data_IF_782761153408
#
_entry.id   IF_782761153408
#
_cell.length_a   1.000
_cell.length_b   1.000
_cell.length_c   1.000
_cell.angle_alpha   90.00
_cell.angle_beta   90.00
_cell.angle_gamma   90.00
#
_symmetry.space_group_name_H-M   'P 1'
#
loop_
_entity.id
_entity.type
_entity.pdbx_description
1 polymer ?
#
# COMPACT_ATOMS: atom_id res chain seq x y z
N UNK A 1 -3.49 -18.02 19.43
CA UNK A 1 -3.85 -17.75 18.21
C UNK A 1 -2.77 -16.64 17.77
N UNK A 2 -1.69 -16.78 17.00
CA UNK A 2 -0.73 -15.50 16.97
C UNK A 2 -1.27 -14.54 16.58
N UNK A 3 -1.15 -13.30 16.92
CA UNK A 3 -2.58 -11.80 16.68
C UNK A 3 -2.01 -11.49 15.75
N UNK A 4 -1.72 -12.19 14.00
CA UNK A 4 -1.25 -11.98 12.75
C UNK A 4 -0.49 -10.13 12.69
N UNK A 5 -0.31 -9.79 13.52
CA UNK A 5 0.10 -7.92 13.10
C UNK A 5 1.62 -8.71 12.52
N UNK A 6 2.19 -8.35 11.04
CA UNK A 6 3.30 -7.95 11.00
C UNK A 6 4.09 -7.22 11.54
N UNK A 7 5.13 -7.48 11.99
CA UNK A 7 5.96 -6.26 12.40
C UNK A 7 6.96 -6.99 12.79
N UNK A 8 8.29 -6.37 13.36
CA UNK A 8 9.68 -6.45 13.75
C UNK A 8 9.00 -7.20 15.17
N UNK A 9 9.91 -8.62 15.46
CA UNK A 9 9.79 -9.56 16.60
C UNK A 9 9.18 -8.07 17.67
N UNK A 10 7.82 -8.82 18.23
CA UNK A 10 7.15 -8.17 19.00
C UNK A 10 7.58 -7.32 20.41
N UNK A 11 9.31 -6.94 20.21
CA UNK A 11 9.98 -6.08 21.82
C UNK A 11 9.71 -4.77 21.07
N UNK A 12 9.91 -4.65 19.62
CA UNK A 12 10.64 -3.43 18.90
C UNK A 12 9.64 -2.13 18.77
N UNK A 13 7.86 -2.57 18.52
CA UNK A 13 6.80 -1.85 18.35
C UNK A 13 6.56 -1.01 19.55
N UNK A 14 6.48 0.31 19.06
CA UNK A 14 6.16 1.35 19.86
C UNK A 14 6.29 2.64 19.01
N UNK A 15 5.65 3.61 19.55
CA UNK A 15 5.73 5.04 19.42
C UNK A 15 6.89 5.25 19.58
N UNK A 16 7.71 6.31 17.83
CA UNK A 16 8.71 6.69 18.07
C UNK A 16 8.67 7.81 18.62
N UNK A 17 9.26 8.18 19.95
CA UNK A 17 8.88 10.07 20.88
C UNK A 17 9.17 10.72 19.70
N UNK A 18 8.36 11.91 19.66
CA UNK A 18 9.07 13.09 18.87
C UNK A 18 10.69 13.67 19.93
N UNK A 19 11.24 14.92 18.51
CA UNK A 19 12.15 15.43 19.32
C UNK A 19 12.03 16.15 20.30
N UNK A 20 12.94 16.47 21.34
CA UNK A 20 12.60 17.07 22.05
C UNK A 20 12.28 18.71 22.13
N UNK A 21 11.36 19.27 22.52
CA UNK A 21 11.08 20.94 22.81
C UNK A 21 12.14 21.55 22.23
N UNK A 22 12.44 22.44 21.02
CA UNK A 22 13.70 23.49 21.46
C UNK A 22 13.06 24.89 21.65
N UNK A 23 11.86 24.67 22.34
CA UNK A 23 11.33 26.10 22.86
C UNK A 23 10.87 26.18 24.55
N UNK A 24 10.73 27.52 25.48
CA UNK A 24 10.52 27.18 26.41
C UNK A 24 9.49 26.50 26.83
N UNK A 25 9.35 25.75 27.46
CA UNK A 25 8.45 25.16 28.06
C UNK A 25 7.09 25.68 28.53
N UNK A 26 7.31 27.11 28.80
CA UNK A 26 5.69 27.84 29.11
C UNK A 26 5.17 28.13 27.66
N UNK A 27 5.09 28.15 26.65
CA UNK A 27 4.53 27.88 25.58
C UNK A 27 3.54 27.15 25.32
N UNK A 28 4.37 25.58 25.62
CA UNK A 28 3.80 24.53 25.14
C UNK A 28 2.14 24.20 26.10
N UNK A 29 1.87 24.66 26.86
CA UNK A 29 1.04 24.94 27.86
C UNK A 29 -0.39 25.64 27.70
N UNK A 30 0.19 26.40 26.74
CA UNK A 30 -1.21 27.12 26.44
C UNK A 30 -1.62 26.51 24.95
N UNK A 31 -0.80 25.70 23.90
CA UNK A 31 -1.39 24.86 23.12
C UNK A 31 -2.25 23.35 23.43
N UNK A 32 -2.33 22.80 24.43
CA UNK A 32 -2.88 21.82 24.93
C UNK A 32 -4.29 22.39 25.11
N UNK A 33 -4.57 23.18 25.43
CA UNK A 33 -6.09 24.29 25.38
C UNK A 33 -6.25 24.60 24.18
N UNK A 34 -5.58 24.56 22.53
CA UNK A 34 -5.95 25.17 21.77
C UNK A 34 -6.58 24.02 20.76
N UNK A 35 -6.28 22.95 20.71
CA UNK A 35 -6.27 22.00 19.71
C UNK A 35 -7.84 21.04 20.23
N UNK A 36 -7.91 20.56 21.16
CA UNK A 36 -8.93 20.42 22.21
C UNK A 36 -10.03 21.24 22.66
N UNK A 37 -10.54 22.01 21.81
CA UNK A 37 -11.80 23.01 22.21
C UNK A 37 -12.41 22.53 23.12
N UNK A 38 -12.76 22.92 24.21
CA UNK A 38 -13.75 22.57 25.46
C UNK A 38 -15.06 22.57 24.81
N UNK A 39 -15.45 21.33 24.51
CA UNK A 39 -16.54 21.86 24.01
C UNK A 39 -17.43 22.83 24.41
N UNK A 40 -17.99 23.44 23.62
CA UNK A 40 -19.08 25.19 23.49
C UNK A 40 -20.46 24.26 24.43
N UNK A 41 -21.04 25.09 25.41
CA UNK A 41 -22.44 24.78 26.15
C UNK A 41 -23.00 24.21 24.65
N UNK A 42 -22.92 22.93 25.16
CA UNK A 42 -24.40 22.03 23.87
C UNK A 42 -23.67 21.33 23.21
N UNK A 43 -22.44 21.42 22.89
CA UNK A 43 -21.99 20.01 22.25
C UNK A 43 -21.76 18.92 23.09
N UNK A 44 -21.72 17.96 22.08
CA UNK A 44 -21.34 16.31 22.44
C UNK A 44 -20.19 16.38 22.80
N UNK A 45 -19.09 16.13 23.40
CA UNK A 45 -17.79 15.62 23.83
C UNK A 45 -17.30 14.41 22.48
N UNK A 46 -16.49 15.29 22.07
CA UNK A 46 -15.98 14.30 20.85
C UNK A 46 -14.97 13.46 21.68
N UNK A 47 -14.59 11.91 21.81
CA UNK A 47 -14.14 11.13 22.04
C UNK A 47 -13.10 11.33 21.90
N UNK A 48 -11.20 11.06 21.36
CA UNK A 48 -10.74 11.18 20.42
C UNK A 48 -10.24 9.84 21.04
N UNK A 49 -9.93 8.63 19.99
CA UNK A 49 -8.91 7.38 20.16
C UNK A 49 -7.55 7.86 20.86
N UNK A 50 -6.95 7.30 21.58
CA UNK A 50 -5.63 7.86 22.15
C UNK A 50 -4.63 7.97 21.01
N UNK A 51 -4.72 6.92 20.18
CA UNK A 51 -3.46 7.71 19.25
C UNK A 51 -3.69 8.80 18.22
N UNK A 52 -5.02 9.49 18.10
CA UNK A 52 -5.44 10.60 17.56
C UNK A 52 -4.98 11.76 18.68
N UNK A 53 -5.09 11.39 20.33
CA UNK A 53 -4.39 12.05 21.29
C UNK A 53 -2.83 12.31 21.28
N UNK A 54 -2.27 11.49 20.83
CA UNK A 54 -0.95 11.09 20.34
C UNK A 54 -0.86 11.98 19.22
N UNK A 55 -1.19 11.45 18.58
CA UNK A 55 -0.74 12.73 17.14
C UNK A 55 -0.36 14.16 17.80
N UNK A 56 -1.63 14.75 18.76
CA UNK A 56 -2.42 16.36 18.82
C UNK A 56 -1.31 16.62 19.44
N UNK A 57 -0.67 15.87 20.71
CA UNK A 57 0.71 16.43 21.60
C UNK A 57 1.70 15.96 21.07
N UNK A 58 2.12 15.40 20.29
CA UNK A 58 3.41 14.83 19.73
C UNK A 58 3.19 16.15 18.33
N UNK A 59 2.05 17.11 17.66
CA UNK A 59 2.37 18.25 16.82
C UNK A 59 2.72 19.19 17.86
N UNK A 60 2.03 19.53 18.91
CA UNK A 60 2.16 20.47 19.44
C UNK A 60 3.85 20.65 20.07
N UNK A 61 4.25 19.39 20.60
CA UNK A 61 5.61 19.66 20.30
C UNK A 61 6.38 19.99 19.67
N UNK A 62 6.66 19.22 18.78
CA UNK A 62 7.16 19.11 17.46
C UNK A 62 6.94 20.79 16.52
N UNK A 63 5.76 20.93 16.33
CA UNK A 63 5.56 21.81 15.39
C UNK A 63 4.15 22.43 15.48
N UNK A 64 3.77 23.21 16.53
CA UNK A 64 2.43 24.11 17.16
C UNK A 64 1.76 24.66 15.86
N UNK A 65 0.64 24.28 15.52
CA UNK A 65 -0.34 24.65 14.14
C UNK A 65 0.02 24.03 13.12
N UNK A 66 1.23 23.25 13.27
CA UNK A 66 1.18 22.30 11.99
C UNK A 66 0.42 21.38 10.70
N UNK A 67 -0.85 21.51 12.00
CA UNK A 67 -1.59 20.13 11.08
C UNK A 67 -2.84 21.92 10.53
N UNK A 68 -3.00 22.88 11.34
CA UNK A 68 -3.65 24.09 10.37
C UNK A 68 -3.46 24.16 9.31
N UNK A 69 -1.86 24.96 9.61
CA UNK A 69 -1.27 25.11 8.32
C UNK A 69 -1.02 23.65 6.83
N UNK A 70 -1.05 22.28 7.25
CA UNK A 70 -1.30 21.58 6.16
C UNK A 70 -2.92 21.47 5.43
N UNK A 71 -3.53 21.50 6.62
CA UNK A 71 -4.93 21.43 6.16
C UNK A 71 -5.45 22.65 5.13
N UNK A 72 -4.95 23.73 5.66
CA UNK A 72 -5.57 24.76 4.83
C UNK A 72 -4.66 24.95 3.45
N UNK A 73 -3.51 24.41 3.09
CA UNK A 73 -2.35 24.13 1.99
C UNK A 73 -3.21 23.25 1.14
N UNK A 74 -4.05 22.12 1.85
CA UNK A 74 -4.70 21.16 1.36
C UNK A 74 -6.24 21.53 0.66
N UNK A 75 -6.43 22.34 1.18
CA UNK A 75 -7.88 23.18 0.62
C UNK A 75 -7.73 23.91 0.04
N UNK A 76 -6.30 24.83 -0.50
CA UNK A 76 -6.48 25.53 -1.33
C UNK A 76 -6.13 24.74 -2.48
N UNK A 77 -5.87 23.31 -2.92
CA UNK A 77 -5.36 22.77 -4.03
C UNK A 77 -6.87 22.24 -4.52
N UNK A 78 -7.43 21.42 -3.55
CA UNK A 78 -8.87 20.76 -4.00
C UNK A 78 -9.67 21.26 -2.80
N UNK A 79 -10.49 22.16 -3.04
CA UNK A 79 -11.48 23.16 -2.07
C UNK A 79 -13.11 22.15 -1.95
N UNK A 80 -13.06 21.91 -3.35
CA UNK A 80 -14.29 21.25 -3.75
C UNK A 80 -14.40 19.78 -3.14
N UNK A 81 -13.74 19.08 -3.06
CA UNK A 81 -13.09 17.33 -2.47
C UNK A 81 -13.40 17.78 -0.18
N UNK A 82 -12.68 18.25 -0.45
CA UNK A 82 -12.30 19.15 0.49
C UNK A 82 -13.96 19.11 1.78
N UNK A 83 -14.40 19.77 1.00
CA UNK A 83 -15.85 19.97 0.78
C UNK A 83 -16.86 18.78 1.34
N UNK A 84 -16.56 18.13 -0.01
CA UNK A 84 -17.30 16.61 0.26
C UNK A 84 -16.86 15.49 1.33
N UNK A 85 -16.10 16.03 1.91
CA UNK A 85 -15.67 14.99 3.02
C UNK A 85 -15.51 16.24 4.17
N UNK A 86 -16.31 17.08 4.31
CA UNK A 86 -16.70 18.08 5.23
C UNK A 86 -15.31 18.63 6.44
N UNK A 87 -14.11 18.18 5.67
CA UNK A 87 -12.60 18.65 6.26
C UNK A 87 -12.20 20.52 6.02
N UNK A 88 -12.64 21.31 6.74
CA UNK A 88 -12.43 22.85 6.74
C UNK A 88 -10.80 23.38 7.48
N UNK A 89 -10.80 22.16 8.43
CA UNK A 89 -9.58 22.77 9.88
C UNK A 89 -9.28 21.54 10.14
N UNK A 90 -8.03 22.26 10.97
CA UNK A 90 -7.42 20.82 12.24
C UNK A 90 -8.36 19.91 12.69
N UNK A 91 -9.73 20.57 13.23
CA UNK A 91 -10.23 19.69 14.31
C UNK A 91 -11.63 18.96 13.35
N UNK A 92 -11.25 19.26 11.95
CA UNK A 92 -12.43 18.39 11.11
C UNK A 92 -11.65 17.60 10.44
N UNK A 93 -10.30 17.74 10.44
CA UNK A 93 -9.68 16.55 9.78
C UNK A 93 -9.42 15.51 11.42
N UNK A 94 -9.12 16.24 11.84
CA UNK A 94 -8.97 14.63 13.43
C UNK A 94 -10.40 13.82 13.86
N UNK A 95 -11.49 14.69 13.35
CA UNK A 95 -12.69 13.72 13.37
C UNK A 95 -12.62 13.27 12.30
N UNK A 96 -12.41 13.40 11.24
CA UNK A 96 -12.38 12.65 10.10
C UNK A 96 -11.05 11.31 10.17
N UNK A 97 -10.04 11.47 10.77
CA UNK A 97 -8.91 10.59 10.41
C UNK A 97 -9.32 9.87 12.26
N UNK A 98 -10.16 10.48 13.16
CA UNK A 98 -10.50 9.76 14.43
C UNK A 98 -11.60 8.60 14.19
N UNK A 99 -12.54 8.59 12.67
CA UNK A 99 -13.65 8.22 12.28
C UNK A 99 -13.44 7.17 11.54
N UNK A 100 -12.09 7.22 10.89
CA UNK A 100 -11.83 6.67 10.16
C UNK A 100 -11.15 5.08 10.65
N UNK A 101 -10.98 5.29 12.17
CA UNK A 101 -10.55 4.38 12.83
C UNK A 101 -11.60 2.99 13.02
N UNK A 102 -12.64 3.72 12.50
CA UNK A 102 -14.04 2.85 12.75
C UNK A 102 -14.70 2.51 11.69
N UNK A 103 -14.20 3.36 10.36
CA UNK A 103 -14.97 3.13 9.31
C UNK A 103 -15.48 2.16 8.76
N UNK A 104 -16.82 1.68 8.72
CA UNK A 104 -17.08 0.36 7.41
C UNK A 104 -16.92 0.86 6.19
N UNK A 105 -16.24 0.19 5.25
CA UNK A 105 -16.23 0.69 3.72
C UNK A 105 -17.29 0.42 2.90
N UNK A 106 -17.59 1.61 2.23
CA UNK A 106 -18.83 1.28 1.63
C UNK A 106 -18.23 2.03 -0.01
N UNK A 107 -18.94 1.40 -0.91
CA UNK A 107 -18.81 1.73 -2.02
C UNK A 107 -20.25 2.33 -3.54
N UNK A 108 -19.67 3.04 -4.40
CA UNK A 108 -20.75 3.46 -5.54
C UNK A 108 -20.53 3.04 -6.73
N UNK A 109 -20.77 2.89 -7.69
CA UNK A 109 -20.87 3.02 -9.02
C UNK A 109 -19.43 3.05 -9.97
N UNK A 110 -19.21 4.11 -9.58
CA UNK A 110 -17.67 4.51 -9.62
C UNK A 110 -16.37 3.39 -9.52
N UNK A 111 -16.84 2.96 -7.81
CA UNK A 111 -15.58 2.05 -7.42
C UNK A 111 -14.30 2.90 -6.83
N UNK A 112 -14.85 4.34 -6.50
CA UNK A 112 -13.71 5.31 -5.82
C UNK A 112 -14.40 5.73 -4.42
N UNK A 113 -15.13 5.24 -4.21
CA UNK A 113 -14.85 6.01 -2.72
C UNK A 113 -13.78 5.56 -1.33
N UNK A 114 -13.82 4.25 -1.68
CA UNK A 114 -12.67 4.19 -0.49
C UNK A 114 -11.49 4.57 -1.30
N UNK A 115 -10.86 4.73 -2.76
CA UNK A 115 -9.83 5.05 -2.95
C UNK A 115 -10.07 6.78 -2.48
N UNK A 116 -10.51 7.32 -2.78
CA UNK A 116 -11.11 8.72 -2.72
C UNK A 116 -10.66 9.07 -1.27
N UNK A 117 -11.33 8.09 -0.16
CA UNK A 117 -10.90 8.60 1.04
C UNK A 117 -9.61 8.01 1.85
N UNK A 118 -8.94 6.95 1.26
CA UNK A 118 -7.56 6.97 1.49
C UNK A 118 -6.21 7.92 0.95
N UNK A 119 -6.69 8.49 -0.68
CA UNK A 119 -5.90 9.45 -0.90
C UNK A 119 -6.28 10.46 -0.49
N UNK A 120 -7.18 11.13 0.32
CA UNK A 120 -7.74 12.11 1.12
C UNK A 120 -7.01 12.37 2.66
N UNK A 121 -6.38 10.74 3.52
CA UNK A 121 -5.91 11.03 4.16
C UNK A 121 -4.27 11.13 4.12
N UNK A 122 -3.94 11.32 3.01
CA UNK A 122 -2.14 10.78 2.71
C UNK A 122 -1.85 12.60 2.17
N UNK A 123 -3.36 12.86 1.15
CA UNK A 123 -2.83 14.16 0.32
C UNK A 123 -2.43 15.36 1.58
N UNK A 124 -3.57 15.14 3.32
CA UNK A 124 -2.98 15.87 3.98
C UNK A 124 -2.10 16.35 4.97
N UNK A 125 -1.67 15.06 5.02
CA UNK A 125 -0.64 14.32 6.07
C UNK A 125 0.70 14.66 5.73
N UNK A 126 0.45 14.67 3.96
CA UNK A 126 1.46 15.27 2.91
C UNK A 126 1.88 16.42 2.65
N UNK A 127 1.40 17.25 3.35
CA UNK A 127 1.42 19.25 2.89
C UNK A 127 2.55 19.45 4.05
N UNK A 128 2.57 20.38 3.39
CA UNK A 128 3.94 21.48 4.15
C UNK A 128 2.79 22.15 5.57
N UNK A 129 3.38 21.46 6.47
CA UNK A 129 4.62 21.50 7.05
C UNK A 129 5.04 19.97 7.64
N UNK A 130 3.81 19.51 7.32
CA UNK A 130 3.80 18.26 7.97
C UNK A 130 4.93 16.51 7.37
N UNK A 131 4.78 17.09 6.03
CA UNK A 131 5.48 16.64 5.26
C UNK A 131 6.77 16.43 5.02
N UNK A 132 7.64 17.88 5.76
CA UNK A 132 8.70 17.40 6.49
C UNK A 132 8.72 17.06 7.67
N UNK A 133 8.45 16.47 8.54
CA UNK A 133 8.33 15.71 10.02
C UNK A 133 8.18 14.26 9.88
N UNK A 134 7.89 13.32 8.49
CA UNK A 134 7.97 12.52 8.13
C UNK A 134 9.11 11.98 7.28
N UNK A 135 9.28 10.61 7.62
CA UNK A 135 10.75 10.23 6.92
C UNK A 135 11.04 10.05 5.28
N UNK A 136 11.70 10.61 4.88
CA UNK A 136 12.02 10.93 3.51
C UNK A 136 12.10 9.92 2.56
N UNK A 137 11.85 10.04 1.53
CA UNK A 137 11.23 9.17 0.67
C UNK A 137 12.75 9.29 -0.13
N UNK A 138 13.98 8.70 0.37
CA UNK A 138 15.33 8.61 0.08
C UNK A 138 16.16 7.62 0.19
N UNK A 139 17.28 7.13 -0.83
CA UNK A 139 18.15 5.62 -0.36
C UNK A 139 18.30 5.41 0.84
N UNK A 140 19.32 6.82 1.57
CA UNK A 140 20.01 6.78 2.68
C UNK A 140 18.89 6.99 3.71
N UNK A 141 17.51 6.66 3.92
CA UNK A 141 16.68 6.11 4.92
C UNK A 141 16.14 4.45 5.06
N UNK A 142 16.48 3.84 3.86
CA UNK A 142 16.61 2.16 4.09
C UNK A 142 16.92 1.75 5.08
N UNK A 143 16.13 0.94 6.04
CA UNK A 143 16.80 0.35 7.13
C UNK A 143 17.04 1.14 8.57
N UNK A 144 17.08 2.66 8.46
CA UNK A 144 16.79 2.93 9.28
C UNK A 144 15.41 3.43 10.09
N UNK A 145 15.59 4.14 11.80
CA UNK A 145 14.51 3.92 11.86
C UNK A 145 13.38 5.00 11.40
N UNK A 146 11.95 5.12 11.44
CA UNK A 146 10.80 5.97 11.08
C UNK A 146 11.12 7.35 11.87
N UNK A 147 10.67 8.44 11.25
CA UNK A 147 10.76 9.44 12.09
C UNK A 147 9.06 9.61 12.75
N UNK A 148 8.97 10.12 14.03
CA UNK A 148 7.73 9.95 15.05
C UNK A 148 6.83 10.31 13.94
N UNK A 149 6.66 10.78 12.78
CA UNK A 149 5.10 11.36 12.26
C UNK A 149 4.79 10.02 11.27
N UNK A 150 5.90 9.35 10.82
CA UNK A 150 5.88 8.30 9.91
C UNK A 150 5.66 6.96 11.00
N UNK A 151 6.26 6.94 11.74
CA UNK A 151 5.95 5.69 13.14
C UNK A 151 4.59 5.58 13.49
N UNK A 152 4.12 6.91 13.70
CA UNK A 152 2.72 7.39 14.08
C UNK A 152 1.79 6.52 13.04
N UNK A 153 1.83 7.17 11.86
CA UNK A 153 1.48 6.29 10.75
C UNK A 153 1.25 5.34 10.22
N UNK A 154 2.20 4.43 10.95
CA UNK A 154 2.09 2.83 10.31
C UNK A 154 1.67 2.26 11.78
N UNK A 155 1.68 2.90 13.05
CA UNK A 155 0.23 2.57 14.22
C UNK A 155 -0.62 3.02 13.63
N UNK A 156 -1.20 3.72 13.40
CA UNK A 156 -2.85 4.33 12.53
C UNK A 156 -3.11 3.14 11.69
N UNK A 157 -2.20 3.27 11.00
CA UNK A 157 -2.63 2.07 9.91
C UNK A 157 -2.73 0.57 10.14
N UNK A 158 -2.17 0.02 11.24
CA UNK A 158 -2.15 -0.92 12.16
C UNK A 158 -3.68 -1.33 12.84
N UNK A 159 -4.14 -0.03 14.17
CA UNK A 159 -5.68 0.13 14.33
C UNK A 159 -6.98 0.40 13.20
N UNK A 160 -6.31 0.36 12.28
CA UNK A 160 -7.67 0.55 11.38
C UNK A 160 -7.37 -0.92 10.76
N UNK A 161 -6.77 -1.93 10.21
CA UNK A 161 -6.73 -2.88 9.96
C UNK A 161 -7.23 -4.01 10.83
N UNK A 162 -6.51 -3.76 12.22
CA UNK A 162 -7.63 -4.16 13.56
C UNK A 162 -8.92 -3.91 13.47
N UNK A 163 -9.76 -3.04 13.24
CA UNK A 163 -11.05 -2.83 13.20
C UNK A 163 -11.87 -3.35 12.31
N UNK A 164 -10.84 -3.81 10.49
CA UNK A 164 -11.20 -4.46 9.88
C UNK A 164 -11.44 -5.91 9.61
N UNK A 165 -10.68 -6.49 10.35
CA UNK A 165 -10.25 -8.02 11.33
C UNK A 165 -11.55 -8.05 12.37
N UNK A 166 -12.41 -6.96 12.59
CA UNK A 166 -14.00 -7.62 13.88
C UNK A 166 -14.82 -7.39 12.70
N UNK A 167 -16.02 -7.91 13.22
CA UNK A 167 -16.98 -8.17 12.45
C UNK A 167 -17.95 -6.79 12.48
N UNK A 168 -17.36 -5.81 13.21
CA UNK A 168 -18.11 -4.41 13.18
C UNK A 168 -17.62 -3.96 11.75
N UNK A 169 -16.77 -4.04 10.95
CA UNK A 169 -16.38 -3.72 10.19
C UNK A 169 -16.68 -3.86 8.57
N UNK A 170 -17.79 -4.94 8.66
CA UNK A 170 -18.51 -5.25 7.50
C UNK A 170 -20.15 -5.83 7.61
N UNK A 171 -21.31 -4.52 7.45
CA UNK A 171 -22.54 -4.49 7.36
C UNK A 171 -22.94 -5.41 6.18
N UNK A 172 -23.93 -5.32 6.30
CA UNK A 172 -24.87 -6.40 5.23
C UNK A 172 -25.75 -4.97 4.01
N UNK A 173 -24.98 -4.01 4.59
CA UNK A 173 -25.47 -2.30 3.65
C UNK A 173 -23.83 -2.46 2.74
N UNK A 174 -23.08 -2.60 3.93
CA UNK A 174 -21.44 -2.85 3.15
C UNK A 174 -21.41 -3.66 2.77
N UNK A 175 -21.19 -5.02 2.89
CA UNK A 175 -21.19 -5.98 1.71
C UNK A 175 -22.28 -5.40 0.21
N UNK A 176 -23.51 -5.38 0.28
CA UNK A 176 -24.27 -4.87 -0.49
C UNK A 176 -23.76 -3.86 -1.85
N UNK A 177 -23.33 -2.79 -0.84
CA UNK A 177 -22.49 -1.73 -1.81
C UNK A 177 -21.64 -1.97 -2.63
N UNK A 178 -20.88 -3.46 -2.73
CA UNK A 178 -19.88 -4.25 -3.30
C UNK A 178 -20.23 -5.36 -4.89
N UNK A 179 -21.82 -5.09 -4.62
CA UNK A 179 -22.58 -5.61 -5.48
C UNK A 179 -22.11 -5.26 -6.75
N UNK A 180 -22.82 -6.29 -8.04
CA UNK A 180 -22.52 -6.14 -9.52
C UNK A 180 -23.57 -4.82 -9.90
N UNK A 181 -24.54 -4.48 -9.19
CA UNK A 181 -25.53 -3.83 -9.61
C UNK A 181 -24.27 -2.00 -8.76
N UNK A 182 -24.29 -2.30 -7.80
CA UNK A 182 -23.88 -1.19 -7.22
C UNK A 182 -22.32 -0.70 -7.31
N UNK A 183 -21.19 -1.52 -7.52
CA UNK A 183 -20.04 -1.46 -7.68
C UNK A 183 -18.97 -2.35 -8.50
N UNK A 184 -19.76 -2.68 -9.84
CA UNK A 184 -19.40 -3.54 -10.70
C UNK A 184 -17.66 -3.65 -11.19
N UNK A 185 -17.01 -2.99 -10.75
CA UNK A 185 -15.61 -3.05 -10.97
C UNK A 185 -15.42 -4.06 -10.00
N UNK A 186 -15.56 -4.16 -8.62
CA UNK A 186 -15.46 -4.95 -7.68
C UNK A 186 -15.67 -6.54 -8.46
N UNK A 187 -16.60 -6.53 -9.58
CA UNK A 187 -16.68 -8.35 -9.98
C UNK A 187 -16.85 -9.34 -9.03
N UNK A 188 -17.58 -8.30 -7.77
CA UNK A 188 -18.59 -9.80 -6.65
C UNK A 188 -18.53 -10.66 -7.36
N UNK A 189 -19.82 -11.23 -8.52
CA UNK A 189 -19.87 -12.55 -9.03
C UNK A 189 -18.76 -13.68 -8.58
N UNK A 190 -17.67 -12.86 -9.11
CA UNK A 190 -16.28 -13.87 -9.22
C UNK A 190 -15.66 -14.54 -7.82
N UNK A 191 -16.19 -14.03 -6.79
CA UNK A 191 -15.43 -13.85 -5.34
C UNK A 191 -16.14 -15.66 -5.25
N UNK A 192 -15.53 -16.53 -4.40
CA UNK A 192 -15.55 -17.63 -3.74
C UNK A 192 -16.31 -17.22 -2.28
N UNK A 193 -17.83 -17.21 -1.90
CA UNK A 193 -18.61 -16.75 -0.50
C UNK A 193 -18.03 -17.84 0.60
N UNK A 194 -17.85 -17.70 1.20
CA UNK A 194 -17.60 -18.66 2.48
C UNK A 194 -18.77 -19.29 2.61
N UNK A 195 -18.56 -20.48 3.44
CA UNK A 195 -20.14 -21.23 4.29
C UNK A 195 -20.64 -19.84 5.69
N UNK A 196 -21.97 -19.45 5.35
CA UNK A 196 -22.18 -18.22 6.43
C UNK A 196 -21.86 -17.48 5.79
N UNK A 197 -21.62 -16.64 4.86
CA UNK A 197 -21.01 -15.63 4.21
C UNK A 197 -19.57 -14.59 4.96
N UNK A 198 -19.23 -13.69 4.51
CA UNK A 198 -17.84 -13.01 5.02
C UNK A 198 -18.40 -12.07 6.10
N UNK A 199 -17.57 -12.53 7.34
CA UNK A 199 -17.74 -11.91 8.68
C UNK A 199 -16.90 -10.73 8.90
N UNK A 200 -15.97 -10.47 8.45
CA UNK A 200 -14.86 -9.37 7.99
C UNK A 200 -14.69 -8.58 7.22
N UNK A 201 -14.42 -7.26 6.78
CA UNK A 201 -14.24 -6.72 5.93
C UNK A 201 -13.00 -7.11 5.61
N UNK A 202 -11.54 -7.15 6.14
CA UNK A 202 -10.81 -8.14 5.36
C UNK A 202 -11.11 -9.36 4.94
N UNK A 203 -11.59 -10.29 5.60
CA UNK A 203 -12.00 -11.32 4.82
C UNK A 203 -13.08 -11.54 3.56
N UNK A 204 -13.81 -10.53 3.02
CA UNK A 204 -14.56 -10.13 1.78
C UNK A 204 -13.03 -9.26 1.00
N UNK A 205 -11.85 -8.68 1.20
CA UNK A 205 -11.25 -7.99 0.96
C UNK A 205 -10.33 -8.72 0.34
N UNK A 206 -9.48 -9.75 0.80
CA UNK A 206 -8.72 -10.85 1.00
C UNK A 206 -9.79 -11.85 0.33
N UNK A 207 -10.89 -12.05 -0.56
CA UNK A 207 -11.49 -13.51 -0.71
C UNK A 207 -11.04 -14.07 -1.54
N UNK A 208 -11.30 -15.41 -1.80
CA UNK A 208 -10.52 -15.71 -2.99
C UNK A 208 -11.56 -15.68 -4.45
N UNK A 209 -11.22 -16.38 -5.71
CA UNK A 209 -12.29 -16.60 -6.54
C UNK A 209 -12.78 -17.89 -6.56
N UNK A 210 -13.80 -17.96 -7.60
CA UNK A 210 -14.39 -19.01 -7.79
C UNK A 210 -13.62 -20.37 -8.80
N UNK A 211 -13.50 -21.14 -8.92
CA UNK A 211 -12.37 -21.84 -9.46
C UNK A 211 -12.83 -21.70 -11.11
N UNK A 212 -11.90 -21.61 -11.87
CA UNK A 212 -11.18 -21.60 -12.96
C UNK A 212 -11.82 -19.93 -13.46
N UNK A 213 -12.17 -19.13 -12.64
CA UNK A 213 -12.15 -17.56 -13.16
C UNK A 213 -10.82 -16.86 -13.27
N UNK A 214 -9.63 -17.52 -13.19
CA UNK A 214 -8.11 -17.35 -13.78
C UNK A 214 -7.43 -18.62 -14.30
N UNK A 215 -7.72 -18.83 -15.79
CA UNK A 215 -6.86 -19.60 -15.85
C UNK A 215 -5.36 -19.22 -16.30
N UNK A 216 -4.71 -20.45 -15.73
CA UNK A 216 -3.19 -19.66 -15.83
C UNK A 216 -2.30 -20.52 -17.54
N UNK A 217 -2.31 -19.14 -18.31
CA UNK A 217 -1.50 -19.08 -19.31
C UNK A 217 -0.21 -20.17 -19.60
N UNK A 218 -0.14 -21.47 -20.18
CA UNK A 218 1.13 -22.30 -20.31
C UNK A 218 1.69 -22.84 -19.10
N UNK A 219 0.88 -23.17 -18.33
CA UNK A 219 1.44 -23.68 -16.86
C UNK A 219 2.43 -24.23 -16.56
N UNK A 220 3.06 -25.59 -17.72
CA UNK A 220 3.75 -26.22 -17.93
C UNK A 220 5.45 -25.45 -18.44
N UNK A 221 5.00 -24.35 -19.14
CA UNK A 221 5.84 -23.66 -19.98
C UNK A 221 7.01 -22.66 -19.25
N UNK A 222 8.39 -23.01 -18.47
CA UNK A 222 8.65 -21.99 -18.06
C UNK A 222 9.17 -20.69 -18.53
N UNK A 223 9.12 -20.62 -19.96
CA UNK A 223 9.66 -19.27 -20.59
C UNK A 223 8.48 -18.41 -20.34
N UNK A 224 7.08 -18.60 -19.82
CA UNK A 224 6.26 -17.90 -20.02
C UNK A 224 5.75 -17.87 -18.64
N UNK A 225 6.20 -15.94 -18.47
CA UNK A 225 6.04 -15.98 -17.12
C UNK A 225 4.58 -14.90 -17.46
N UNK A 226 3.93 -15.41 -15.95
CA UNK A 226 2.15 -15.33 -15.80
C UNK A 226 2.51 -13.78 -14.93
N UNK A 227 1.32 -12.88 -14.51
CA UNK A 227 1.10 -11.63 -13.90
C UNK A 227 0.84 -12.64 -12.73
N UNK A 228 1.91 -11.74 -11.48
CA UNK A 228 1.18 -12.33 -10.31
C UNK A 228 0.06 -12.32 -9.44
N UNK A 229 -0.43 -10.82 -9.94
CA UNK A 229 -2.21 -9.96 -9.29
C UNK A 229 -2.70 -9.64 -10.71
N UNK A 230 -3.85 -9.39 -10.23
CA UNK A 230 -4.81 -8.23 -10.68
C UNK A 230 -4.39 -6.93 -10.81
N UNK A 231 -3.45 -6.80 -11.33
CA UNK A 231 -2.79 -5.28 -11.39
C UNK A 231 -3.19 -4.39 -12.78
N UNK A 232 -2.98 -3.05 -12.99
CA UNK A 232 -2.30 -2.18 -13.65
C UNK A 232 -1.05 -2.32 -13.93
N UNK A 233 -0.59 -2.30 -15.19
CA UNK A 233 0.91 -2.14 -15.82
C UNK A 233 0.65 -1.75 -16.94
N UNK A 234 1.30 -0.39 -17.05
CA UNK A 234 1.73 0.80 -17.98
C UNK A 234 2.76 0.51 -19.27
N UNK A 235 3.38 -0.81 -18.80
CA UNK A 235 5.24 -0.87 -19.20
C UNK A 235 5.99 -0.07 -19.79
N UNK A 236 5.76 0.90 -18.74
CA UNK A 236 6.19 2.50 -19.62
C UNK A 236 7.73 2.68 -18.36
N UNK A 237 8.24 2.70 -19.39
CA UNK A 237 10.14 3.15 -19.12
C UNK A 237 9.85 4.39 -18.72
N UNK A 238 9.58 5.50 -19.32
CA UNK A 238 9.13 6.67 -18.73
C UNK A 238 8.35 7.51 -17.25
N UNK A 239 7.12 5.98 -16.82
CA UNK A 239 7.04 6.18 -15.41
C UNK A 239 7.70 5.32 -14.85
N UNK A 240 8.87 4.76 -15.37
CA UNK A 240 10.12 3.71 -14.51
C UNK A 240 9.26 2.86 -14.13
N UNK A 241 8.27 2.33 -14.93
CA UNK A 241 7.34 0.54 -14.34
C UNK A 241 7.96 -0.70 -14.29
N UNK A 242 9.56 -0.47 -15.79
CA UNK A 242 9.87 -1.67 -15.73
C UNK A 242 11.87 -0.64 -16.13
N UNK A 243 12.45 -1.02 -15.63
CA UNK A 243 14.15 -0.89 -15.35
C UNK A 243 14.92 -2.15 -15.87
N UNK A 244 15.97 -1.66 -16.42
CA UNK A 244 17.32 -2.71 -16.56
C UNK A 244 17.90 -2.80 -15.28
N UNK A 245 18.38 -3.21 -14.42
CA UNK A 245 19.40 -3.23 -13.22
C UNK A 245 20.80 -3.45 -13.48
N UNK A 246 21.92 -2.10 -13.10
CA UNK A 246 22.83 -2.43 -13.39
C UNK A 246 23.62 -3.18 -13.31
N UNK A 247 25.04 -3.35 -13.18
CA UNK A 247 26.01 -4.69 -13.07
C UNK A 247 26.12 -4.47 -11.72
N UNK A 248 25.95 -3.65 -11.06
CA UNK A 248 26.12 -3.60 -9.17
C UNK A 248 24.84 -3.86 -8.57
N UNK A 249 23.96 -3.65 -8.92
CA UNK A 249 22.96 -4.07 -8.45
C UNK A 249 22.08 -2.18 -8.19
N UNK A 250 22.93 -1.30 -8.83
CA UNK A 250 21.74 -0.05 -9.18
C UNK A 250 20.60 -0.09 -10.07
N UNK A 251 19.56 0.77 -9.29
CA UNK A 251 18.34 1.03 -10.16
C UNK A 251 18.32 2.76 -9.80
N UNK A 252 18.01 3.39 -10.93
CA UNK A 252 17.42 5.15 -10.82
C UNK A 252 16.27 5.06 -11.09
N UNK A 253 15.69 5.54 -9.79
CA UNK A 253 13.79 5.92 -10.22
C UNK A 253 13.72 7.29 -9.17
N UNK A 254 12.69 7.86 -10.33
CA UNK A 254 12.87 9.36 -9.55
C UNK A 254 13.96 10.15 -9.05
N UNK A 255 15.17 9.89 -10.15
CA UNK A 255 16.22 10.42 -10.05
C UNK A 255 17.29 10.11 -8.67
N UNK A 256 16.70 9.04 -8.05
CA UNK A 256 17.26 8.13 -7.23
C UNK A 256 17.73 7.25 -6.99
N UNK A 257 19.23 7.11 -6.73
CA UNK A 257 19.84 5.80 -6.85
C UNK A 257 19.66 4.44 -5.67
N UNK A 258 18.73 3.59 -6.20
CA UNK A 258 18.33 2.71 -5.16
C UNK A 258 18.90 1.33 -5.65
N UNK A 259 19.12 0.32 -4.43
CA UNK A 259 19.36 -0.45 -4.76
C UNK A 259 18.48 -2.08 -4.59
N UNK A 260 19.28 -3.29 -5.41
CA UNK A 260 18.44 -4.04 -5.63
C UNK A 260 18.62 -5.11 -3.49
N UNK A 261 19.79 -4.55 -3.47
CA UNK A 261 20.13 -4.98 -2.01
C UNK A 261 19.26 -4.08 -1.04
N UNK A 262 18.81 -3.21 -1.01
CA UNK A 262 18.12 -2.24 -0.20
C UNK A 262 17.00 -2.37 -0.53
N UNK A 263 16.16 -3.02 -1.26
CA UNK A 263 14.89 -3.76 -1.80
C UNK A 263 14.56 -5.02 -1.12
N UNK A 264 15.98 -5.82 -1.21
CA UNK A 264 16.07 -7.41 -0.58
C UNK A 264 16.28 -7.77 1.06
N UNK A 265 16.42 -6.76 1.75
CA UNK A 265 16.85 -6.41 3.47
C UNK A 265 17.85 -7.33 3.64
N UNK A 266 18.94 -7.56 3.24
CA UNK A 266 20.11 -8.74 4.04
C UNK A 266 19.33 -10.23 3.19
N UNK A 267 19.20 -10.31 2.43
CA UNK A 267 18.64 -11.90 1.23
C UNK A 267 20.53 -12.01 1.02
N UNK A 268 20.64 -13.32 0.88
CA UNK A 268 22.03 -13.78 0.62
C UNK A 268 22.13 -13.66 -0.90
N UNK A 269 20.81 -13.71 -1.61
CA UNK A 269 20.19 -13.47 -3.28
C UNK A 269 20.55 -12.36 -3.72
N UNK A 270 20.76 -10.90 -3.01
CA UNK A 270 20.64 -10.29 -3.64
C UNK A 270 21.43 -9.38 -5.15
N UNK A 271 22.27 -9.72 -4.87
CA UNK A 271 23.68 -10.39 -6.10
C UNK A 271 23.37 -10.55 -7.22
N UNK A 272 23.42 -11.85 -6.99
CA UNK A 272 22.23 -12.52 -7.85
C UNK A 272 21.65 -11.78 -8.96
N UNK A 273 20.52 -10.80 -9.12
CA UNK A 273 19.73 -9.96 -9.08
C UNK A 273 20.78 -8.77 -10.54
N UNK A 274 21.70 -8.85 -9.87
CA UNK A 274 22.68 -7.31 -10.91
C UNK A 274 22.77 -8.03 -11.94
N UNK A 275 22.65 -6.76 -12.79
CA UNK A 275 22.39 -6.81 -14.53
C UNK A 275 21.26 -7.80 -14.77
N UNK A 276 20.02 -7.72 -13.72
CA UNK A 276 18.38 -8.48 -14.31
C UNK A 276 17.40 -7.09 -15.00
N UNK A 277 16.45 -7.61 -14.68
CA UNK A 277 15.41 -6.66 -14.82
C UNK A 277 14.42 -6.41 -13.57
N UNK A 278 14.08 -5.21 -13.00
CA UNK A 278 12.99 -4.63 -12.34
C UNK A 278 11.95 -4.41 -12.71
N UNK A 279 10.53 -4.67 -12.18
CA UNK A 279 9.04 -4.27 -12.80
C UNK A 279 8.48 -4.26 -11.69
N UNK A 280 7.38 -2.91 -11.65
CA UNK A 280 6.26 -2.82 -10.89
C UNK A 280 5.31 -2.51 -11.26
N UNK A 281 4.15 -2.83 -10.74
CA UNK A 281 2.92 -2.49 -11.47
C UNK A 281 1.56 -2.53 -9.56
N UNK A 282 0.62 -1.96 -10.10
CA UNK A 282 -0.05 -1.58 -9.31
C UNK A 282 -1.66 -1.79 -9.17
N UNK A 283 -1.75 -2.41 -7.87
CA UNK A 283 -3.41 -2.61 -7.28
C UNK A 283 -4.13 -2.34 -6.85
N UNK A 284 -5.25 -1.56 -7.93
CA UNK A 284 -6.37 -0.61 -7.28
C UNK A 284 -6.94 -1.11 -6.02
N UNK A 285 -7.85 -0.41 -5.31
CA UNK A 285 -8.61 -1.06 -4.02
C UNK A 285 -9.65 -2.05 -4.64
N UNK A 286 -10.50 -1.94 -6.39
CA UNK A 286 -11.19 -2.88 -6.72
C UNK A 286 -10.87 -4.00 -6.89
N UNK A 287 -9.36 -4.21 -7.26
CA UNK A 287 -8.38 -5.50 -7.88
C UNK A 287 -8.71 -6.67 -6.53
N UNK A 288 -8.36 -8.06 -6.97
CA UNK A 288 -8.46 -9.34 -6.15
C UNK A 288 -6.60 -8.94 -5.69
N UNK A 289 -7.00 -8.93 -4.32
CA UNK A 289 -5.93 -8.48 -3.76
C UNK A 289 -5.28 -9.59 -2.91
N UNK A 290 -5.02 -11.00 -4.19
CA UNK A 290 -4.03 -12.11 -3.66
C UNK A 290 -3.16 -11.51 -4.58
N UNK A 291 -1.86 -12.47 -4.48
CA UNK A 291 -0.55 -12.29 -5.64
C UNK A 291 -0.50 -14.26 -5.31
N UNK A 292 0.34 -14.46 -6.41
CA UNK A 292 0.27 -16.00 -7.24
C UNK A 292 1.61 -16.11 -7.44
N UNK A 293 2.19 -17.25 -7.83
CA UNK A 293 3.28 -17.32 -8.41
C UNK A 293 3.52 -17.02 -9.83
N UNK A 294 4.38 -16.41 -10.60
CA UNK A 294 4.12 -15.65 -11.78
C UNK A 294 5.35 -16.82 -12.65
N UNK A 295 6.07 -17.89 -12.03
CA UNK A 295 6.93 -19.08 -12.28
C UNK A 295 6.74 -20.21 -11.37
N UNK A 296 6.73 -21.27 -11.88
CA UNK A 296 7.13 -22.74 -11.33
C UNK A 296 8.81 -22.25 -10.40
N UNK A 297 9.00 -23.52 -9.62
CA UNK A 297 10.07 -23.29 -8.67
C UNK A 297 10.16 -23.55 -7.13
N UNK A 298 11.06 -23.43 -6.64
CA UNK A 298 11.50 -23.68 -5.55
C UNK A 298 11.62 -22.56 -4.03
N UNK A 299 10.90 -22.31 -3.26
CA UNK A 299 10.93 -21.29 -2.79
C UNK A 299 12.19 -21.16 -2.02
N UNK A 300 13.27 -20.22 -1.88
CA UNK A 300 14.50 -19.99 -1.42
C UNK A 300 14.26 -18.57 -0.18
N UNK A 301 13.74 -18.31 -0.41
CA UNK A 301 13.14 -17.38 0.92
C UNK A 301 11.67 -16.61 1.17
N UNK A 302 11.07 -16.81 2.20
CA UNK A 302 10.00 -16.10 2.07
C UNK A 302 10.16 -15.09 3.54
N UNK A 303 9.92 -14.01 3.77
CA UNK A 303 9.59 -13.12 4.36
C UNK A 303 9.46 -11.87 5.02
N UNK A 304 8.36 -11.26 5.85
CA UNK A 304 8.02 -9.84 6.18
C UNK A 304 9.54 -8.75 5.85
N UNK A 305 9.51 -7.92 5.44
CA UNK A 305 10.25 -6.78 5.57
C UNK A 305 9.90 -5.56 5.96
N UNK A 306 9.91 -4.98 7.01
CA UNK A 306 8.63 -4.09 7.70
C UNK A 306 9.34 -2.54 7.13
N UNK A 307 8.70 -1.94 7.30
CA UNK A 307 8.76 -0.36 6.55
C UNK A 307 7.85 0.53 6.70
N UNK A 308 7.90 1.93 6.14
CA UNK A 308 6.65 2.96 6.58
C UNK A 308 5.62 2.63 5.86
N UNK A 309 4.27 3.11 6.34
CA UNK A 309 2.95 3.33 5.53
C UNK A 309 2.52 4.55 4.85
N UNK A 310 3.23 4.19 3.62
CA UNK A 310 2.71 5.76 3.08
C UNK A 310 2.22 5.71 1.47
N UNK A 311 1.30 6.72 0.63
CA UNK A 311 0.79 6.76 -0.36
C UNK A 311 1.12 7.82 -1.23
N UNK A 312 1.92 8.31 -2.39
CA UNK A 312 2.10 9.29 -2.88
C UNK A 312 0.52 9.89 -3.43
N UNK A 313 0.16 10.89 -2.67
CA UNK A 313 -1.00 11.72 -3.54
C UNK A 313 -0.72 13.03 -4.36
N UNK A 314 -1.17 13.15 -5.05
CA UNK A 314 -0.81 14.38 -5.82
C UNK A 314 -2.39 15.07 -6.25
N UNK A 315 -2.51 16.52 -6.41
CA UNK A 315 -3.45 17.34 -7.18
C UNK A 315 -3.93 17.43 -8.29
N UNK A 316 -3.58 15.95 -9.45
CA UNK A 316 -3.09 16.00 -10.83
C UNK A 316 -5.00 16.44 -11.40
N UNK A 317 -5.66 17.20 -11.57
CA UNK A 317 -6.85 16.83 -12.37
C UNK A 317 -6.80 15.91 -13.90
N UNK A 318 -6.74 14.64 -13.69
CA UNK A 318 -7.13 13.56 -14.73
C UNK A 318 -8.27 14.18 -15.28
N UNK A 319 -8.50 13.86 -16.75
CA UNK A 319 -9.69 14.36 -17.18
C UNK A 319 -10.85 12.96 -17.06
N UNK A 320 -11.63 13.22 -15.99
CA UNK A 320 -13.13 12.78 -15.95
C UNK A 320 -14.14 13.56 -15.34
N UNK A 321 -15.10 13.69 -15.87
CA UNK A 321 -15.85 14.95 -15.79
C UNK A 321 -16.33 15.44 -14.22
N UNK A 322 -16.63 16.70 -13.90
CA UNK A 322 -16.97 17.52 -12.83
C UNK A 322 -16.59 17.81 -11.59
N UNK A 323 -15.72 17.52 -11.15
CA UNK A 323 -14.68 17.80 -9.80
C UNK A 323 -13.37 17.37 -9.92
N UNK A 324 -12.56 17.90 -9.53
CA UNK A 324 -11.00 17.65 -9.47
C UNK A 324 -10.80 17.25 -7.92
N UNK A 325 -10.18 15.94 -7.83
CA UNK A 325 -10.02 15.45 -6.35
C UNK A 325 -8.22 15.05 -6.61
N UNK A 326 -7.98 14.06 -4.99
CA UNK A 326 -6.66 13.99 -5.22
C UNK A 326 -6.48 12.46 -6.13
N UNK A 327 -5.38 12.40 -6.65
CA UNK A 327 -4.79 10.64 -7.25
C UNK A 327 -3.76 10.40 -6.67
N UNK A 328 -2.96 9.28 -6.61
CA UNK A 328 -2.44 8.59 -6.26
C UNK A 328 -1.73 7.99 -7.65
N UNK A 329 -0.50 8.52 -8.15
CA UNK A 329 0.03 8.11 -9.11
C UNK A 329 1.02 6.99 -9.58
N UNK A 330 0.30 6.25 -10.07
CA UNK A 330 0.92 4.71 -10.53
C UNK A 330 2.68 4.83 -11.00
N UNK A 331 3.56 5.62 -9.99
CA UNK A 331 4.93 5.49 -10.19
C UNK A 331 5.99 5.19 -9.03
N UNK A 332 6.85 4.15 -9.31
CA UNK A 332 7.46 4.09 -8.09
C UNK A 332 8.64 4.97 -7.62
N UNK A 333 8.86 4.19 -6.45
CA UNK A 333 10.25 5.32 -6.03
C UNK A 333 10.19 5.30 -3.80
N UNK A 334 8.86 5.06 -3.66
CA UNK A 334 8.84 4.91 -2.27
C UNK A 334 8.40 3.69 -1.66
N UNK A 335 8.47 2.40 -2.34
CA UNK A 335 8.28 0.97 -2.51
C UNK A 335 9.56 0.34 -1.68
N UNK A 336 10.62 1.25 -1.58
CA UNK A 336 11.92 0.55 -1.23
C UNK A 336 12.16 0.91 0.53
N UNK A 337 11.19 1.71 1.10
CA UNK A 337 11.03 2.08 2.53
C UNK A 337 9.22 1.30 2.92
N UNK A 338 8.68 0.80 1.92
CA UNK A 338 7.27 0.35 2.52
C UNK A 338 7.60 -1.01 2.99
N UNK A 339 6.49 -1.42 4.04
CA UNK A 339 6.29 -2.97 4.16
C UNK A 339 6.02 -3.58 3.35
N UNK A 340 6.96 -4.48 3.28
CA UNK A 340 6.49 -5.72 2.14
C UNK A 340 6.98 -7.14 2.18
N UNK A 341 6.28 -8.11 1.39
CA UNK A 341 6.53 -9.12 1.12
C UNK A 341 7.84 -9.32 0.20
N UNK A 342 8.54 -10.84 0.96
CA UNK A 342 9.44 -10.68 -0.40
C UNK A 342 9.74 -12.30 -0.02
N UNK A 343 9.61 -12.68 -1.64
CA UNK A 343 9.30 -14.17 -1.62
C UNK A 343 10.24 -14.76 -2.86
N UNK A 344 11.41 -15.37 -2.98
CA UNK A 344 12.79 -15.68 -3.80
C UNK A 344 12.10 -17.10 -4.57
N UNK A 345 11.76 -17.13 -5.59
CA UNK A 345 11.46 -18.43 -6.37
C UNK A 345 12.83 -18.72 -7.30
N UNK A 346 13.19 -19.86 -6.82
CA UNK A 346 14.41 -20.71 -8.01
C UNK A 346 13.69 -21.27 -9.29
N UNK A 347 13.45 -21.03 -10.16
CA UNK A 347 13.28 -21.63 -11.82
C UNK A 347 14.45 -22.00 -12.51
N UNK A 348 14.12 -23.43 -13.00
CA UNK A 348 15.18 -24.07 -12.86
C UNK A 348 15.84 -23.66 -14.36
N UNK A 349 14.57 -22.76 -15.60
CA UNK A 349 14.86 -22.24 -16.94
C UNK A 349 15.33 -21.29 -16.92
N UNK A 350 14.64 -19.77 -16.20
CA UNK A 350 14.34 -18.57 -15.91
C UNK A 350 15.62 -18.15 -14.41
N UNK A 351 16.15 -19.11 -13.73
CA UNK A 351 16.72 -18.62 -12.57
C UNK A 351 16.22 -17.86 -11.52
N UNK A 352 16.47 -17.28 -10.54
CA UNK A 352 15.92 -16.64 -9.78
C UNK A 352 14.54 -15.31 -10.13
N UNK A 353 13.98 -15.27 -9.60
CA UNK A 353 12.77 -14.72 -9.82
C UNK A 353 12.39 -13.94 -8.19
N UNK A 354 12.04 -12.67 -7.69
CA UNK A 354 12.11 -12.39 -6.43
C UNK A 354 10.53 -11.77 -6.87
N UNK A 355 9.34 -12.00 -5.70
CA UNK A 355 8.08 -11.39 -5.95
C UNK A 355 7.82 -10.72 -4.55
N UNK A 356 7.27 -9.44 -4.53
CA UNK A 356 7.33 -8.43 -3.53
C UNK A 356 6.24 -7.54 -3.58
N UNK A 357 5.34 -8.52 -2.89
CA UNK A 357 4.18 -7.65 -2.71
C UNK A 357 4.43 -6.28 -1.49
N UNK A 358 4.03 -4.76 -2.04
CA UNK A 358 4.41 -4.11 -1.49
C UNK A 358 2.97 -3.50 -0.60
N UNK A 359 2.83 -3.32 0.45
CA UNK A 359 1.61 -2.63 1.37
C UNK A 359 1.55 -1.16 1.01
N UNK A 360 1.14 -0.57 1.09
CA UNK A 360 0.88 0.73 0.79
C UNK A 360 -0.35 1.53 1.16
N UNK A 361 -0.71 2.83 1.86
CA UNK A 361 -1.74 3.38 2.68
C UNK A 361 -2.12 2.59 3.55
N UNK A 362 -3.11 2.41 4.07
CA UNK A 362 -3.75 1.64 5.02
C UNK A 362 -3.65 -0.12 5.08
N UNK A 363 -2.88 -0.02 3.83
CA UNK A 363 -2.63 -2.00 3.29
C UNK A 363 -1.02 -1.78 4.05
N UNK A 364 -1.16 -1.94 5.62
CA UNK A 364 0.35 -2.77 6.33
C UNK A 364 0.68 -4.09 6.74
N UNK A 365 -0.69 -4.93 5.74
CA UNK A 365 -0.54 -6.02 6.29
C UNK A 365 0.03 -6.96 5.05
N UNK A 366 0.89 -7.64 4.74
CA UNK A 366 1.20 -8.41 3.47
C UNK A 366 1.21 -9.88 4.63
N UNK A 367 0.34 -10.96 4.00
CA UNK A 367 0.38 -12.50 4.41
C UNK A 367 1.20 -12.94 3.59
N UNK A 368 2.10 -13.55 3.65
CA UNK A 368 2.41 -14.67 3.24
C UNK A 368 2.10 -15.95 3.67
N UNK A 369 1.85 -17.08 2.41
CA UNK A 369 1.32 -18.48 2.75
C UNK A 369 1.80 -19.13 2.21
N UNK A 370 3.14 -19.28 2.21
CA UNK A 370 4.46 -19.97 1.58
C UNK A 370 5.59 -19.90 2.17
N UNK A 371 6.56 -20.57 2.47
CA UNK A 371 7.32 -20.79 3.57
C UNK A 371 8.94 -21.73 2.39
N UNK A 372 10.18 -21.43 3.03
CA UNK A 372 11.63 -21.66 2.19
C UNK A 372 11.06 -23.68 2.00
N UNK A 373 11.73 -24.03 0.80
CA UNK A 373 11.09 -25.64 1.05
C UNK A 373 10.45 -25.81 -0.08
N UNK A 374 9.16 -24.79 0.00
CA UNK A 374 8.13 -25.16 -0.54
C UNK A 374 8.43 -25.23 -2.16
N UNK A 375 7.30 -26.22 -2.89
CA UNK A 375 7.68 -26.16 -4.74
C UNK A 375 6.31 -25.64 -4.97
N UNK A 376 6.35 -24.66 -5.66
CA UNK A 376 5.26 -23.83 -6.62
C UNK A 376 5.17 -24.26 -8.02
N UNK A 377 3.72 -24.21 -8.10
CA UNK A 377 3.51 -24.40 -9.31
C UNK A 377 3.18 -22.99 -9.97
N UNK A 378 3.20 -22.61 -11.10
CA UNK A 378 2.72 -21.10 -11.95
C UNK A 378 1.58 -21.38 -11.65
N UNK A 379 1.11 -19.35 -11.46
CA UNK A 379 -0.21 -19.80 -10.76
C UNK A 379 -0.67 -20.14 -9.45
N UNK A 380 0.21 -20.67 -8.45
CA UNK A 380 -0.20 -21.02 -7.10
C UNK A 380 0.03 -19.89 -6.19
N UNK A 381 -1.05 -19.68 -5.05
CA UNK A 381 -1.06 -18.52 -4.33
C UNK A 381 0.47 -17.80 -3.81
N UNK A 382 0.84 -17.53 -3.33
CA UNK A 382 1.74 -17.18 -2.57
C UNK A 382 2.00 -16.19 -1.28
N UNK A 383 0.93 -15.05 -1.44
CA UNK A 383 0.51 -14.01 -0.11
C UNK A 383 -0.69 -13.64 -0.51
N UNK A 384 -1.21 -12.52 0.11
CA UNK A 384 -2.29 -11.60 0.13
C UNK A 384 -2.47 -10.30 0.84
N UNK A 385 -2.78 -9.31 0.70
CA UNK A 385 -2.92 -8.43 1.54
C UNK A 385 -4.59 -8.67 2.02
N UNK A 386 -4.76 -7.48 3.31
CA UNK A 386 -5.49 -7.41 3.71
C UNK A 386 -6.15 -5.85 3.39
N UNK A 387 -6.97 -5.06 4.25
CA UNK A 387 -7.57 -3.78 3.91
C UNK A 387 -6.54 -2.57 3.33
N UNK A 388 -6.90 -2.04 2.34
CA UNK A 388 -6.37 -0.32 1.64
C UNK A 388 -5.67 -1.03 -0.06
N UNK A 389 -4.46 0.14 0.03
CA UNK A 389 -4.23 -0.28 -2.19
C UNK A 389 -2.48 -0.87 -1.80
N UNK A 390 -2.28 -1.74 -2.87
CA UNK A 390 -0.98 -1.96 -2.84
C UNK A 390 -0.56 -2.19 -4.39
N UNK A 391 0.90 -2.85 -4.06
CA UNK A 391 1.63 -2.55 -5.23
C UNK A 391 2.23 -4.01 -5.15
N UNK A 392 2.90 -4.47 -6.69
CA UNK A 392 3.91 -5.97 -6.34
C UNK A 392 4.56 -5.64 -7.76
N UNK A 393 6.13 -5.72 -7.19
CA UNK A 393 7.55 -5.71 -7.75
C UNK A 393 7.64 -7.08 -7.87
N UNK A 394 8.17 -7.33 -8.94
CA UNK A 394 8.85 -8.25 -9.74
C UNK A 394 10.38 -7.87 -10.13
N UNK A 395 11.33 -8.96 -9.45
CA UNK A 395 12.94 -8.81 -9.92
C UNK A 395 13.41 -10.02 -10.51
N UNK A 396 14.15 -9.88 -11.82
CA UNK A 396 14.60 -11.46 -12.55
C UNK A 396 15.42 -11.32 -12.72
N UNK A 397 16.31 -12.13 -12.54
CA UNK A 397 17.86 -12.48 -12.61
C UNK A 397 18.17 -12.29 -14.21
N UNK A 398 19.42 -12.11 -14.41
CA UNK A 398 19.38 -11.77 -15.77
C UNK A 398 19.62 -13.30 -16.65
N UNK A 399 19.87 -14.51 -15.71
CA UNK A 399 19.87 -15.94 -16.37
C UNK A 399 18.12 -15.74 -17.49
N UNK A 400 17.21 -15.17 -17.26
CA UNK A 400 15.97 -14.98 -17.30
C UNK A 400 16.04 -14.58 -19.00
N UNK A 401 17.33 -13.53 -19.03
CA UNK A 401 17.84 -12.83 -20.69
C UNK A 401 16.17 -12.16 -20.92
N UNK A 402 15.42 -11.95 -19.98
CA UNK A 402 14.55 -10.49 -20.54
C UNK A 402 15.01 -9.17 -20.90
N UNK A 403 14.61 -8.28 -21.53
CA UNK A 403 14.38 -7.37 -21.82
C UNK A 403 13.34 -6.65 -21.25
N UNK A 404 13.51 -5.16 -21.60
CA UNK A 404 11.96 -4.57 -21.06
C UNK A 404 10.91 -4.13 -22.79
N UNK A 405 11.15 -4.66 -24.07
CA UNK A 405 10.17 -5.48 -25.05
C UNK A 405 9.47 -7.02 -24.92
N UNK A 406 10.20 -7.29 -23.76
CA UNK A 406 9.45 -9.08 -23.78
C UNK A 406 8.16 -8.72 -23.02
N UNK A 407 8.26 -7.55 -22.02
CA UNK A 407 7.05 -7.82 -21.51
C UNK A 407 5.35 -7.03 -21.99
N UNK A 408 4.48 -7.77 -21.34
CA UNK A 408 3.17 -6.80 -22.09
C UNK A 408 2.54 -6.23 -21.07
N UNK A 409 2.49 -5.30 -21.07
CA UNK A 409 1.30 -4.25 -20.92
C UNK A 409 -0.30 -4.56 -20.69
N UNK A 410 -0.70 -4.04 -19.29
CA UNK A 410 -2.46 -4.14 -19.47
C UNK A 410 -2.78 -3.35 -20.79
N UNK A 411 -4.15 -3.69 -21.26
CA UNK A 411 -4.83 -3.52 -21.92
C UNK A 411 -5.36 -1.95 -21.80
N UNK A 412 -5.28 -1.31 -22.69
CA UNK A 412 -5.76 0.41 -22.36
C UNK A 412 -7.01 0.34 -21.68
N UNK A 413 -7.33 0.96 -20.79
CA UNK A 413 -8.33 1.15 -19.82
C UNK A 413 -8.89 -0.29 -18.31
N UNK A 414 -7.88 -1.20 -18.67
CA UNK A 414 -8.45 -2.21 -18.14
C UNK A 414 -7.02 -2.81 -17.49
N UNK A 415 -7.28 -3.49 -16.62
CA UNK A 415 -6.20 -4.14 -15.53
C UNK A 415 -5.95 -5.35 -15.92
N UNK A 416 -4.52 -6.33 -16.37
CA UNK A 416 -3.93 -7.79 -16.13
C UNK A 416 -4.87 -8.68 -15.20
N UNK A 417 -5.42 -9.43 -15.29
CA UNK A 417 -5.28 -10.64 -14.43
C UNK A 417 -4.18 -11.34 -14.72
N UNK A 418 -4.36 -12.19 -12.92
CA UNK A 418 -3.26 -12.60 -12.75
C UNK A 418 -3.57 -14.36 -13.38
N UNK A 419 -2.02 -14.85 -13.62
CA UNK A 419 -2.23 -16.08 -14.77
C UNK A 419 -2.25 -15.49 -16.47
N UNK A 420 -2.89 -14.20 -16.97
CA UNK A 420 -2.35 -14.01 -18.15
C UNK A 420 -1.02 -13.79 -18.00
N UNK A 421 -0.63 -13.61 -19.40
CA UNK A 421 1.04 -13.35 -19.60
C UNK A 421 1.42 -12.26 -19.51
N UNK A 422 3.00 -11.53 -18.53
CA UNK A 422 3.54 -11.12 -18.19
C UNK A 422 4.27 -10.53 -18.96
N UNK A 423 5.40 -11.54 -19.27
CA UNK A 423 6.59 -11.77 -20.21
C UNK A 423 6.74 -13.15 -21.16
N UNK A 424 7.30 -13.03 -21.97
CA UNK A 424 7.80 -14.28 -22.79
C UNK A 424 9.30 -13.94 -22.85
N UNK A 425 10.16 -15.03 -22.06
CA UNK A 425 11.53 -15.31 -21.84
C UNK A 425 12.15 -15.61 -23.65
N UNK A 426 13.18 -15.41 -24.13
CA UNK A 426 13.74 -15.84 -25.08
C UNK A 426 14.27 -17.39 -25.13
N UNK A 427 14.04 -17.73 -26.45
CA UNK A 427 14.93 -19.51 -26.57
C UNK A 427 16.16 -18.61 -26.90
N UNK A 428 17.11 -19.68 -25.77
CA UNK A 428 18.52 -19.46 -26.03
C UNK A 428 18.67 -20.29 -27.07
#
# INVERSE_FOLDING_TARGET
MPSGLPTAPDTEIGFQPPPPSKGPLDKIRKGLVGIIPLPELGEKPVIYNPVIIVLTGYLETAKPGALDEAVHSAYQQIPQFMDKLHISDARSFLDFANDLLKWVPHENYEGKDIYDILCMFYFIIDQPPLANLQTSISPDQVGQPLTWLSSWIVVYAQLIGLFMDSPASLTKESLESFSQKNSPKYNYDEALVPEGGFRTFNQFFSRHLKPGMRPITEPENDRVIVYPADCTYDNSVANQNIVNIESDGVIMIKNLPWTISSLLQGSEYADEFHGGVWMHAFLNTFNYHRQHAPVAGEVLEAKNIQGAAYMEVNSKCEPMRVMCGPDAPDTPGYQFLQTRGMIIIDNPVLGKVAVLPIGMAQVSSVKITVQKGDRLQKGQEISYFQFGGSDVICVFQPKAGLRVEDFVASSNNTYSKYGTILARAPQK
#
